data_IF_436047271857
#
_entry.id   IF_436047271857
#
_cell.length_a   1.000
_cell.length_b   1.000
_cell.length_c   1.000
_cell.angle_alpha   90.00
_cell.angle_beta   90.00
_cell.angle_gamma   90.00
#
_symmetry.space_group_name_H-M   'P 1'
#
loop_
_entity.id
_entity.type
_entity.pdbx_description
1 polymer ?
#
# COMPACT_ATOMS: atom_id res chain seq x y z
N UNK A 1 -17.76 34.04 18.33
CA UNK A 1 -16.87 32.77 18.75
C UNK A 1 -16.55 32.21 17.46
N UNK A 2 -15.55 32.35 16.80
CA UNK A 2 -15.23 32.04 15.87
C UNK A 2 -14.23 30.57 15.99
N UNK A 3 -15.02 29.44 15.60
CA UNK A 3 -14.95 28.19 15.46
C UNK A 3 -13.38 28.19 14.64
N UNK A 4 -12.32 27.45 15.71
CA UNK A 4 -11.10 27.21 15.05
C UNK A 4 -11.69 25.69 14.08
N UNK A 5 -12.10 26.17 13.04
CA UNK A 5 -12.25 24.60 11.67
C UNK A 5 -10.81 23.72 12.17
N UNK A 6 -10.68 22.94 12.88
CA UNK A 6 -9.34 21.83 12.99
C UNK A 6 -9.71 21.07 11.71
N UNK A 7 -8.50 21.09 10.91
CA UNK A 7 -8.68 20.65 9.61
C UNK A 7 -8.30 18.98 9.85
N UNK A 8 -9.20 18.24 9.49
CA UNK A 8 -9.13 16.95 9.64
C UNK A 8 -8.26 16.50 9.44
N UNK A 9 -6.89 15.21 9.88
CA UNK A 9 -5.87 14.66 9.60
C UNK A 9 -5.16 14.57 8.71
N UNK A 10 -5.83 14.91 7.28
CA UNK A 10 -5.41 14.00 5.93
C UNK A 10 -4.78 15.41 5.22
N UNK A 11 -4.25 16.43 5.68
CA UNK A 11 -3.75 17.19 4.94
C UNK A 11 -2.35 17.44 5.41
N UNK A 12 -1.51 16.67 5.95
CA UNK A 12 -0.19 17.37 5.78
C UNK A 12 0.41 19.03 5.69
N UNK A 13 1.08 19.31 6.04
CA UNK A 13 1.60 20.40 5.79
C UNK A 13 0.58 21.86 5.81
N UNK A 14 -0.59 21.95 5.92
CA UNK A 14 -1.57 22.94 5.99
C UNK A 14 -1.54 23.78 7.43
N UNK A 15 -1.65 25.06 6.95
CA UNK A 15 -1.93 25.92 7.94
C UNK A 15 -2.76 26.76 8.17
N UNK A 16 -3.95 26.54 6.97
CA UNK A 16 -5.51 27.07 7.33
C UNK A 16 -5.76 26.48 6.37
N UNK A 17 -7.52 25.94 7.10
CA UNK A 17 -8.71 25.16 5.72
C UNK A 17 -9.86 25.99 6.06
N UNK A 18 -10.34 25.86 4.65
CA UNK A 18 -12.05 26.36 4.28
C UNK A 18 -12.44 25.07 4.18
N UNK A 19 -13.55 24.66 5.21
CA UNK A 19 -14.74 23.62 5.00
C UNK A 19 -13.80 22.18 4.53
N UNK A 20 -12.58 22.05 5.50
CA UNK A 20 -12.07 20.28 5.98
C UNK A 20 -11.33 21.00 4.17
N UNK A 21 -10.95 21.65 3.11
CA UNK A 21 -9.65 21.42 1.93
C UNK A 21 -8.83 22.74 2.49
N UNK A 22 -7.61 22.58 2.43
CA UNK A 22 -6.59 23.18 2.87
C UNK A 22 -6.18 24.32 2.00
N UNK A 23 -6.47 25.43 2.78
CA UNK A 23 -6.86 26.82 1.62
C UNK A 23 -5.15 27.46 2.24
N UNK A 24 -4.35 27.61 2.83
CA UNK A 24 -3.06 27.89 2.62
C UNK A 24 -2.42 26.96 3.44
N UNK A 25 -0.93 26.56 3.00
CA UNK A 25 0.16 25.42 3.33
C UNK A 25 1.50 26.35 3.78
N UNK A 26 2.03 25.63 4.94
CA UNK A 26 2.94 25.97 6.38
C UNK A 26 4.33 26.66 5.33
N UNK A 27 4.92 27.76 5.44
CA UNK A 27 6.19 28.09 5.18
C UNK A 27 7.05 26.51 4.63
N UNK A 28 7.78 27.17 3.05
CA UNK A 28 8.10 26.12 2.53
C UNK A 28 7.89 24.99 1.05
N UNK A 29 5.69 25.22 1.52
CA UNK A 29 4.84 24.35 0.59
C UNK A 29 3.98 25.00 -0.14
N UNK A 30 3.48 24.51 -0.93
CA UNK A 30 2.70 25.42 -2.24
C UNK A 30 1.08 24.39 -2.33
N UNK A 31 -0.14 25.11 -2.13
CA UNK A 31 -1.33 24.96 -2.42
C UNK A 31 -1.24 24.24 -3.88
N UNK A 32 -1.44 23.08 -4.49
CA UNK A 32 -1.82 22.25 -5.19
C UNK A 32 -2.43 21.26 -5.02
N UNK A 33 -3.63 21.05 -5.92
CA UNK A 33 -5.23 20.61 -5.94
C UNK A 33 -5.80 20.23 -4.53
N UNK A 34 -5.77 20.96 -3.54
CA UNK A 34 -6.40 21.43 -2.14
C UNK A 34 -5.32 20.33 -1.31
N UNK A 35 -3.43 20.41 -1.67
CA UNK A 35 -3.33 19.34 -1.01
C UNK A 35 -1.34 20.31 -0.74
N UNK A 36 -0.68 20.05 0.28
CA UNK A 36 0.24 20.80 0.38
C UNK A 36 1.58 20.31 -0.26
N UNK A 37 2.48 20.85 -0.74
CA UNK A 37 3.41 20.11 -2.19
C UNK A 37 4.66 20.74 -1.59
N UNK A 38 5.66 20.19 -1.14
CA UNK A 38 7.37 21.04 -0.65
C UNK A 38 7.29 21.84 -1.93
N UNK A 39 7.69 23.69 -1.91
CA UNK A 39 8.82 24.18 -2.56
C UNK A 39 9.82 23.41 -3.21
N UNK A 40 9.78 23.58 -4.44
CA UNK A 40 11.60 23.13 -4.94
C UNK A 40 12.37 23.62 -4.80
N UNK A 41 13.10 23.51 -4.19
CA UNK A 41 14.37 24.40 -3.30
C UNK A 41 15.49 23.32 -3.46
N UNK A 42 16.00 23.45 -4.86
CA UNK A 42 17.18 23.31 -5.77
C UNK A 42 17.31 24.42 -6.81
N UNK A 43 17.07 25.42 -6.97
CA UNK A 43 17.89 26.57 -7.85
C UNK A 43 18.48 27.23 -6.67
N UNK A 44 19.66 27.63 -7.10
CA UNK A 44 21.07 28.36 -6.92
C UNK A 44 20.66 30.10 -6.51
N UNK A 45 20.82 30.75 -6.05
CA UNK A 45 20.72 32.32 -6.15
C UNK A 45 20.40 32.74 -8.20
N UNK A 46 19.48 33.34 -8.61
CA UNK A 46 19.21 33.77 -9.56
C UNK A 46 20.29 35.00 -10.04
N UNK A 47 20.97 34.65 -10.81
CA UNK A 47 21.41 35.80 -11.69
C UNK A 47 20.46 36.78 -12.43
N UNK A 48 20.81 37.81 -12.45
CA UNK A 48 19.49 38.24 -13.39
C UNK A 48 19.74 38.23 -14.28
N UNK A 49 18.64 37.73 -15.03
CA UNK A 49 18.95 37.15 -16.67
C UNK A 49 18.10 38.01 -17.23
N UNK A 50 18.14 38.22 -18.22
CA UNK A 50 17.26 38.88 -19.51
C UNK A 50 15.93 38.11 -19.86
N UNK A 51 14.88 39.34 -19.99
CA UNK A 51 13.63 39.15 -20.53
C UNK A 51 13.55 38.57 -21.78
N UNK A 52 14.48 38.11 -22.14
CA UNK A 52 14.39 37.67 -23.78
C UNK A 52 14.54 36.30 -23.75
N UNK A 53 15.13 35.43 -22.65
CA UNK A 53 15.17 33.66 -22.60
C UNK A 53 14.03 33.20 -23.01
N UNK A 54 13.49 31.74 -23.68
CA UNK A 54 13.07 31.54 -23.79
C UNK A 54 12.06 30.65 -22.42
N UNK A 55 11.32 30.57 -22.11
CA UNK A 55 11.03 29.95 -20.94
C UNK A 55 11.34 28.32 -20.91
N UNK A 56 12.04 27.67 -20.10
CA UNK A 56 12.67 26.40 -19.63
C UNK A 56 11.49 25.38 -20.27
N UNK A 57 11.80 24.50 -21.14
CA UNK A 57 10.29 23.32 -21.48
C UNK A 57 9.75 22.87 -20.24
N UNK A 58 8.62 22.70 -20.23
CA UNK A 58 7.92 22.10 -18.52
C UNK A 58 8.74 20.97 -18.29
N UNK A 59 9.35 20.32 -17.18
CA UNK A 59 9.71 19.10 -16.87
C UNK A 59 8.39 18.09 -17.48
N UNK A 60 9.42 17.18 -18.61
CA UNK A 60 8.59 16.22 -18.93
C UNK A 60 7.99 15.29 -17.84
N UNK A 61 6.33 15.27 -18.19
CA UNK A 61 6.43 14.00 -16.94
C UNK A 61 6.38 12.58 -17.63
N UNK A 62 7.20 11.75 -16.80
CA UNK A 62 7.68 10.40 -17.02
C UNK A 62 6.37 9.55 -16.89
N UNK A 63 6.03 8.98 -18.32
CA UNK A 63 4.57 8.27 -18.37
C UNK A 63 5.39 6.65 -17.74
N UNK A 64 4.41 6.06 -17.68
CA UNK A 64 4.28 4.44 -17.05
C UNK A 64 3.26 3.84 -17.28
N UNK A 65 3.48 2.49 -17.76
CA UNK A 65 2.62 1.89 -17.47
C UNK A 65 1.94 0.74 -16.03
N UNK A 66 3.16 0.27 -15.28
CA UNK A 66 3.39 -0.27 -13.96
C UNK A 66 4.06 0.51 -13.30
N UNK A 67 3.48 0.49 -12.02
CA UNK A 67 4.35 0.94 -10.60
C UNK A 67 5.87 0.58 -10.80
N UNK A 68 6.31 -0.43 -10.81
CA UNK A 68 7.85 -0.83 -10.92
C UNK A 68 8.63 -0.10 -12.08
N UNK A 69 8.02 0.40 -13.05
CA UNK A 69 8.71 1.28 -13.75
C UNK A 69 8.59 2.95 -12.96
N UNK A 70 7.90 2.99 -12.35
CA UNK A 70 8.16 4.29 -11.96
C UNK A 70 9.19 4.16 -10.47
N UNK A 71 9.26 3.26 -9.30
CA UNK A 71 9.93 2.69 -8.78
C UNK A 71 11.70 2.90 -8.84
N UNK A 72 11.70 1.81 -10.01
CA UNK A 72 13.07 1.51 -10.68
C UNK A 72 13.72 2.82 -10.63
N UNK A 73 13.31 4.12 -11.73
CA UNK A 73 13.41 5.37 -11.76
C UNK A 73 13.56 6.21 -10.19
N UNK A 74 13.03 5.86 -9.07
CA UNK A 74 12.51 6.73 -7.73
C UNK A 74 12.09 7.73 -8.11
N UNK A 75 10.95 7.60 -8.81
CA UNK A 75 9.93 8.61 -9.05
C UNK A 75 8.55 8.64 -8.07
N UNK A 76 8.70 7.23 -7.70
CA UNK A 76 7.11 7.22 -6.64
C UNK A 76 6.54 5.90 -7.42
N UNK A 77 4.79 5.87 -7.47
CA UNK A 77 4.48 5.27 -8.52
C UNK A 77 3.74 5.30 -9.83
N UNK A 78 3.30 4.72 -10.24
CA UNK A 78 2.03 4.89 -11.25
C UNK A 78 0.89 5.31 -11.25
N UNK A 79 0.93 6.39 -11.56
CA UNK A 79 -0.39 6.76 -11.46
C UNK A 79 -1.42 6.11 -12.71
N UNK A 80 -2.70 5.52 -12.42
CA UNK A 80 -3.52 5.06 -13.08
C UNK A 80 -4.41 5.59 -14.16
N UNK A 81 -4.73 6.95 -13.73
CA UNK A 81 -5.71 7.78 -14.37
C UNK A 81 -4.53 8.89 -15.64
N UNK A 82 -3.51 9.42 -14.94
CA UNK A 82 -2.58 10.73 -15.95
C UNK A 82 -1.65 9.35 -16.32
N UNK A 83 -1.26 7.95 -16.17
CA UNK A 83 -0.05 7.24 -17.00
C UNK A 83 0.95 7.87 -16.97
N UNK A 84 1.38 8.40 -15.26
CA UNK A 84 2.32 8.93 -15.41
C UNK A 84 3.14 8.88 -13.94
N UNK A 85 4.16 9.07 -13.44
CA UNK A 85 4.73 8.54 -12.58
C UNK A 85 4.42 9.66 -11.68
N UNK A 86 3.89 9.18 -10.34
CA UNK A 86 3.70 10.19 -8.87
C UNK A 86 4.63 10.15 -7.69
N UNK A 87 5.36 11.15 -7.07
CA UNK A 87 5.58 11.08 -6.12
C UNK A 87 5.00 9.93 -4.80
N UNK A 88 5.96 9.72 -3.87
CA UNK A 88 5.17 9.04 -2.74
C UNK A 88 4.19 10.10 -1.50
N UNK A 89 3.92 9.63 -0.99
CA UNK A 89 3.55 10.94 0.13
C UNK A 89 4.62 11.43 1.45
N UNK A 90 4.66 12.51 1.62
CA UNK A 90 5.61 12.93 2.12
C UNK A 90 6.12 11.72 3.73
N UNK A 91 7.21 11.28 3.60
CA UNK A 91 7.74 10.45 4.63
C UNK A 91 7.25 9.19 4.62
N UNK A 92 6.81 8.37 3.10
CA UNK A 92 7.28 7.71 2.37
C UNK A 92 8.52 7.32 1.56
N UNK A 93 8.94 6.28 1.55
CA UNK A 93 10.45 5.54 0.44
C UNK A 93 10.01 5.34 -0.38
N UNK A 94 8.95 4.04 -0.30
CA UNK A 94 8.70 3.15 -1.62
C UNK A 94 7.09 2.77 -1.23
N UNK A 95 6.52 3.14 -2.32
CA UNK A 95 4.38 3.34 -2.17
C UNK A 95 4.23 2.30 -3.19
N UNK A 96 3.29 1.81 -3.58
CA UNK A 96 2.26 1.26 -4.93
C UNK A 96 1.50 2.21 -5.28
N UNK A 97 1.01 3.52 -3.97
CA UNK A 97 -0.23 4.37 -4.27
C UNK A 97 0.11 5.64 -3.10
N UNK A 98 -0.04 6.47 -3.56
CA UNK A 98 -0.44 7.82 -2.89
C UNK A 98 -0.64 7.53 -1.11
N UNK A 99 -1.52 6.61 -1.01
CA UNK A 99 -2.45 6.57 0.20
C UNK A 99 -1.59 5.32 0.59
N UNK A 100 -0.63 3.87 -0.03
CA UNK A 100 -0.17 2.73 0.50
C UNK A 100 1.26 2.90 0.32
N UNK A 101 1.66 2.97 1.28
CA UNK A 101 3.15 3.11 1.85
C UNK A 101 3.99 1.93 2.33
N UNK A 102 4.77 1.35 0.97
CA UNK A 102 5.24 0.33 1.29
C UNK A 102 6.82 -0.11 2.12
N UNK A 103 7.69 1.28 2.32
CA UNK A 103 8.44 1.53 2.64
C UNK A 103 8.29 2.59 3.40
N UNK A 104 8.37 2.94 4.86
CA UNK A 104 8.65 4.35 5.40
C UNK A 104 9.91 4.87 5.80
N UNK A 105 10.14 5.89 5.37
CA UNK A 105 11.40 6.46 5.54
C UNK A 105 11.92 6.53 6.83
N UNK A 106 12.86 6.19 7.10
CA UNK A 106 13.75 5.69 8.57
C UNK A 106 14.10 6.98 9.48
N UNK A 107 14.50 8.28 8.29
CA UNK A 107 14.77 9.71 9.24
C UNK A 107 14.01 10.29 9.61
N UNK A 108 12.05 9.85 9.48
CA UNK A 108 11.27 11.03 9.97
C UNK A 108 10.90 10.30 11.24
N UNK A 109 9.61 11.00 11.52
CA UNK A 109 8.72 10.54 13.02
C UNK A 109 8.30 9.94 13.24
N UNK A 110 8.07 8.90 12.10
CA UNK A 110 6.95 7.64 11.31
C UNK A 110 7.83 6.77 10.34
N UNK A 111 8.84 5.89 11.11
CA UNK A 111 9.70 5.13 10.46
C UNK A 111 9.27 3.70 10.60
N UNK A 112 8.26 3.56 10.99
CA UNK A 112 7.92 2.00 10.76
C UNK A 112 6.57 1.84 10.41
N UNK A 113 6.84 0.91 9.02
CA UNK A 113 6.25 0.05 7.91
C UNK A 113 5.06 -0.54 8.76
N UNK A 114 3.53 -0.18 8.55
CA UNK A 114 2.64 -1.56 8.86
C UNK A 114 2.15 -1.82 7.36
N UNK A 115 1.84 -3.21 7.75
CA UNK A 115 0.99 -4.18 6.72
C UNK A 115 0.11 -3.19 5.76
N UNK A 116 -0.76 -2.30 6.54
CA UNK A 116 -1.87 -1.78 5.95
C UNK A 116 -1.37 -0.65 4.86
N UNK A 117 -0.11 -0.25 4.66
CA UNK A 117 0.31 0.83 3.97
C UNK A 117 0.38 2.20 4.16
N UNK A 118 0.29 1.91 5.99
CA UNK A 118 0.81 3.07 7.10
C UNK A 118 2.18 2.99 7.89
N UNK A 119 2.02 5.07 7.79
CA UNK A 119 3.60 4.80 8.57
C UNK A 119 3.20 4.88 9.68
N UNK A 120 3.76 4.35 11.01
CA UNK A 120 3.85 4.56 12.52
C UNK A 120 4.92 4.92 13.22
N UNK A 121 4.86 5.55 13.89
CA UNK A 121 5.84 5.83 14.99
C UNK A 121 7.21 5.13 15.35
N UNK A 122 8.19 5.53 15.70
CA UNK A 122 8.92 4.17 16.11
C UNK A 122 8.65 4.20 17.39
N UNK A 123 8.57 2.95 17.98
CA UNK A 123 8.65 2.60 19.23
C UNK A 123 9.67 1.78 19.37
N UNK A 124 10.74 2.50 20.07
CA UNK A 124 12.04 2.33 20.65
C UNK A 124 11.78 1.97 22.39
N UNK A 125 11.45 0.05 22.37
CA UNK A 125 11.53 -0.21 23.32
C UNK A 125 12.23 -1.37 23.44
N UNK A 126 12.99 -1.37 23.93
CA UNK A 126 14.58 -2.58 24.64
C UNK A 126 13.49 -3.97 25.04
N UNK A 127 12.62 -4.21 24.65
CA UNK A 127 11.04 -5.05 25.05
C UNK A 127 11.31 -6.30 24.14
N UNK A 128 11.53 -7.64 24.14
CA UNK A 128 11.28 -7.95 23.09
C UNK A 128 10.01 -8.44 23.68
N UNK A 129 9.36 -9.29 21.83
CA UNK A 129 7.33 -9.53 21.88
C UNK A 129 6.97 -8.43 21.79
N UNK A 130 7.17 -7.01 21.46
CA UNK A 130 6.21 -6.58 21.10
C UNK A 130 6.37 -5.76 20.00
N UNK A 131 5.38 -5.08 18.99
CA UNK A 131 5.07 -4.60 17.83
C UNK A 131 4.35 -2.90 17.73
N UNK A 132 4.69 -2.42 16.77
CA UNK A 132 4.57 -1.06 16.63
C UNK A 132 2.91 -0.99 16.03
N UNK A 133 1.95 0.02 16.69
CA UNK A 133 1.07 0.11 15.46
C UNK A 133 0.74 1.50 15.41
N UNK A 134 -0.57 2.22 15.23
CA UNK A 134 -0.42 3.67 15.32
C UNK A 134 -0.89 3.58 16.85
N UNK A 135 -1.86 2.50 17.40
CA UNK A 135 -1.92 3.44 19.16
C UNK A 135 -0.57 3.24 19.87
N UNK A 136 0.32 3.05 19.19
CA UNK A 136 1.90 2.82 20.30
C UNK A 136 2.38 1.40 20.37
N UNK A 137 2.91 0.64 21.43
CA UNK A 137 3.18 -0.52 21.59
C UNK A 137 2.27 -1.73 22.00
N UNK A 138 2.30 -2.90 20.91
CA UNK A 138 1.41 -3.88 21.66
C UNK A 138 2.00 -4.96 21.30
N UNK A 139 1.54 -5.87 22.11
CA UNK A 139 2.31 -7.10 22.43
C UNK A 139 2.41 -7.75 21.06
N UNK A 140 2.89 -8.65 20.42
CA UNK A 140 2.96 -9.51 19.17
C UNK A 140 1.93 -10.73 19.78
N UNK A 141 1.34 -11.00 17.98
CA UNK A 141 0.04 -11.90 17.98
C UNK A 141 0.27 -11.89 16.74
N UNK A 142 -0.19 -12.86 16.00
CA UNK A 142 -0.85 -13.78 14.27
C UNK A 142 -0.90 -12.57 13.88
N UNK A 143 -1.81 -11.22 14.54
CA UNK A 143 -2.37 -10.42 13.20
C UNK A 143 -1.55 -9.18 13.75
N UNK A 144 -0.63 -8.84 14.32
CA UNK A 144 0.48 -7.66 14.13
C UNK A 144 0.43 -7.32 12.94
N UNK A 145 0.76 -6.18 13.36
CA UNK A 145 0.71 -5.15 11.46
C UNK A 145 1.67 -4.54 11.23
N UNK A 146 3.02 -4.56 11.88
CA UNK A 146 4.59 -4.22 11.89
C UNK A 146 5.36 -5.48 12.17
N UNK A 147 6.21 -5.64 11.85
CA UNK A 147 7.04 -6.55 12.82
C UNK A 147 7.72 -6.57 13.78
N UNK A 148 7.30 -7.81 14.39
CA UNK A 148 7.82 -7.92 15.70
C UNK A 148 9.22 -7.64 16.10
N UNK A 149 9.47 -6.77 17.72
CA UNK A 149 10.78 -7.12 17.87
C UNK A 149 11.32 -8.34 18.55
N UNK A 150 12.18 -9.07 17.62
CA UNK A 150 12.48 -10.14 18.01
C UNK A 150 14.53 -9.99 18.24
N UNK A 151 14.77 -10.98 18.57
CA UNK A 151 16.19 -11.35 18.66
C UNK A 151 16.85 -11.59 17.52
N UNK A 152 16.93 -10.90 16.39
CA UNK A 152 17.30 -10.86 15.17
C UNK A 152 16.30 -11.34 13.61
N UNK A 153 15.90 -12.30 14.16
CA UNK A 153 15.13 -12.16 12.49
C UNK A 153 13.87 -11.34 12.53
N UNK A 154 13.54 -10.96 11.28
CA UNK A 154 12.67 -9.91 10.65
C UNK A 154 11.63 -10.63 10.00
N UNK A 155 10.33 -9.68 10.29
CA UNK A 155 8.86 -9.55 9.62
C UNK A 155 8.26 -10.93 10.29
N UNK A 156 8.53 -10.78 11.50
CA UNK A 156 7.54 -11.84 12.39
C UNK A 156 6.46 -11.06 13.12
N UNK A 157 5.67 -11.91 13.04
CA UNK A 157 4.14 -11.55 13.45
C UNK A 157 4.23 -11.79 15.18
N UNK A 158 4.74 -12.80 15.18
CA UNK A 158 5.25 -13.39 16.57
C UNK A 158 6.62 -14.07 16.30
N UNK A 159 7.25 -13.56 17.56
CA UNK A 159 8.51 -14.67 17.76
C UNK A 159 8.49 -15.90 18.74
N UNK A 160 9.46 -16.77 18.37
CA UNK A 160 9.45 -18.03 19.29
C UNK A 160 9.86 -17.41 20.84
N UNK A 161 9.77 -18.17 21.89
CA UNK A 161 9.81 -17.87 23.51
C UNK A 161 10.95 -17.38 24.03
N UNK A 162 12.27 -17.86 22.61
CA UNK A 162 13.32 -17.47 23.13
C UNK A 162 14.05 -16.03 22.65
N UNK A 163 13.11 -15.78 21.45
CA UNK A 163 13.45 -14.88 20.22
C UNK A 163 14.22 -14.76 19.38
N UNK A 164 14.46 -16.04 19.24
CA UNK A 164 15.66 -16.40 17.84
C UNK A 164 15.13 -16.73 16.99
N UNK A 165 13.93 -16.86 16.85
CA UNK A 165 13.09 -17.11 15.29
C UNK A 165 11.74 -16.60 15.39
N UNK A 166 11.37 -16.64 14.19
CA UNK A 166 9.50 -16.15 13.53
C UNK A 166 8.83 -17.08 14.44
N UNK A 167 8.02 -17.22 15.33
CA UNK A 167 6.94 -18.22 15.31
C UNK A 167 5.56 -18.39 13.80
N UNK A 168 5.65 -17.40 13.69
CA UNK A 168 4.78 -16.71 12.63
C UNK A 168 5.14 -15.56 12.16
N UNK A 169 5.27 -15.70 10.68
CA UNK A 169 5.36 -14.39 9.99
C UNK A 169 4.16 -13.29 9.92
N UNK A 170 4.81 -11.91 9.42
CA UNK A 170 3.30 -11.08 8.99
C UNK A 170 2.47 -11.46 7.99
N UNK A 171 1.51 -11.07 7.94
CA UNK A 171 0.43 -11.33 6.76
C UNK A 171 1.61 -10.79 5.62
N UNK A 172 0.37 -11.60 4.73
CA UNK A 172 1.18 -11.43 2.99
C UNK A 172 2.32 -12.10 2.97
N UNK A 173 3.34 -12.62 4.21
CA UNK A 173 4.34 -13.23 4.17
C UNK A 173 4.71 -14.64 4.32
N UNK A 174 5.64 -15.18 3.91
CA UNK A 174 5.22 -16.82 4.64
C UNK A 174 7.39 -17.11 4.75
N UNK A 175 7.29 -18.07 5.50
CA UNK A 175 8.70 -18.63 5.95
C UNK A 175 9.82 -19.22 4.51
N UNK A 176 10.45 -18.35 4.25
CA UNK A 176 11.14 -19.14 3.04
C UNK A 176 12.05 -19.96 3.49
N UNK A 177 13.53 -20.71 2.56
CA UNK A 177 13.88 -22.11 2.59
C UNK A 177 15.04 -22.06 3.80
N UNK A 178 15.33 -20.42 3.87
CA UNK A 178 16.14 -20.66 5.11
C UNK A 178 15.75 -20.35 6.47
N UNK A 179 13.80 -20.45 7.03
CA UNK A 179 13.61 -20.35 7.49
C UNK A 179 12.99 -19.02 8.53
N UNK A 180 13.61 -17.81 7.36
CA UNK A 180 13.15 -16.55 8.03
C UNK A 180 11.88 -15.60 7.11
N UNK A 181 11.49 -15.23 7.58
CA UNK A 181 10.05 -14.45 6.87
C UNK A 181 10.58 -13.56 5.69
N UNK A 182 11.02 -14.16 4.76
CA UNK A 182 11.79 -13.14 3.53
C UNK A 182 10.78 -13.50 2.36
N UNK A 183 9.78 -14.49 2.28
CA UNK A 183 9.32 -14.64 0.66
C UNK A 183 7.88 -14.08 0.75
N UNK A 184 7.51 -13.90 -0.12
CA UNK A 184 5.55 -13.24 -0.29
C UNK A 184 5.14 -14.46 -0.15
N UNK A 185 3.64 -14.76 -0.40
CA UNK A 185 2.62 -14.99 -0.20
C UNK A 185 2.26 -15.43 -1.41
N UNK A 186 2.09 -16.94 -2.66
CA UNK A 186 1.65 -16.67 -3.56
C UNK A 186 1.28 -15.87 -4.51
N UNK A 187 1.10 -15.06 -5.94
CA UNK A 187 0.74 -14.43 -6.06
C UNK A 187 1.10 -12.58 -5.45
N UNK A 188 1.64 -12.30 -4.59
CA UNK A 188 2.39 -11.27 -3.83
C UNK A 188 3.55 -10.88 -4.25
N UNK A 189 4.11 -9.57 -4.00
CA UNK A 189 5.68 -9.22 -4.91
C UNK A 189 6.32 -8.32 -3.38
N UNK A 190 7.72 -8.39 -3.24
CA UNK A 190 7.81 -7.58 -2.37
C UNK A 190 7.99 -6.58 -2.97
N UNK A 191 7.45 -5.27 -2.02
CA UNK A 191 7.85 -3.80 -2.20
C UNK A 191 8.10 -3.14 -1.33
N UNK A 192 9.33 -2.64 -1.21
CA UNK A 192 9.82 -2.15 -0.41
C UNK A 192 10.29 -3.00 1.11
N UNK A 193 9.15 -2.60 2.28
CA UNK A 193 9.10 -3.79 3.13
C UNK A 193 8.14 -4.81 3.08
N UNK A 194 6.88 -4.76 2.69
CA UNK A 194 5.74 -5.41 2.76
C UNK A 194 5.56 -6.02 1.47
N UNK A 195 4.90 -7.47 1.41
CA UNK A 195 4.22 -7.87 0.46
C UNK A 195 2.68 -7.70 0.35
N UNK A 196 3.12 -7.31 -1.18
CA UNK A 196 1.56 -6.73 -1.80
C UNK A 196 1.47 -6.89 -3.28
N UNK A 197 0.55 -6.71 -3.47
CA UNK A 197 -0.07 -6.41 -5.06
C UNK A 197 0.76 -5.45 -5.04
N UNK A 198 1.23 -5.32 -6.66
CA UNK A 198 1.62 -4.14 -7.65
C UNK A 198 0.79 -3.84 -8.68
N UNK A 199 -0.42 -3.49 -8.03
CA UNK A 199 -0.86 -3.53 -9.23
C UNK A 199 -0.90 -1.23 -9.68
N UNK A 200 -1.46 -1.08 -10.54
CA UNK A 200 -1.27 0.23 -11.28
C UNK A 200 -3.28 0.53 -10.39
N UNK A 201 -3.04 1.65 -9.42
CA UNK A 201 -4.47 1.74 -8.69
C UNK A 201 -5.20 3.09 -9.60
N UNK A 202 -6.23 2.80 -10.24
CA UNK A 202 -6.69 3.74 -10.79
C UNK A 202 -7.23 5.11 -10.20
N UNK A 203 -6.42 6.25 -10.22
CA UNK A 203 -6.47 7.09 -9.37
C UNK A 203 -8.21 7.27 -8.62
N UNK A 204 -8.24 7.31 -7.27
CA UNK A 204 -9.66 7.95 -6.23
C UNK A 204 -9.40 9.29 -6.45
N UNK A 205 -10.06 9.59 -7.99
CA UNK A 205 -10.73 10.80 -7.65
C UNK A 205 -11.42 11.53 -6.55
N UNK A 206 -10.94 12.45 -6.03
CA UNK A 206 -12.26 12.79 -4.53
C UNK A 206 -13.43 13.26 -5.52
N UNK A 207 -14.28 12.65 -5.18
CA UNK A 207 -15.84 12.79 -5.54
C UNK A 207 -15.87 14.42 -4.52
N UNK A 208 -16.11 15.58 -5.26
CA UNK A 208 -16.45 16.43 -4.21
C UNK A 208 -18.28 16.07 -3.43
N UNK A 209 -18.45 16.70 -2.33
CA UNK A 209 -19.48 16.48 -1.62
C UNK A 209 -20.51 16.94 -2.40
N UNK A 210 -21.39 16.58 -3.15
CA UNK A 210 -22.64 16.57 -3.44
C UNK A 210 -23.86 16.51 -2.73
N UNK A 211 -24.96 17.28 -2.95
CA UNK A 211 -25.93 16.73 -1.96
C UNK A 211 -26.66 15.35 -2.20
N UNK A 212 -26.40 14.49 -0.78
CA UNK A 212 -26.92 13.11 -0.70
C UNK A 212 -28.34 12.79 -1.66
N UNK A 213 -27.86 12.10 -2.49
CA UNK A 213 -28.43 11.15 -3.01
C UNK A 213 -29.47 9.86 -2.12
N UNK A 214 -30.69 10.39 -1.48
CA UNK A 214 -31.47 9.52 -1.19
C UNK A 214 -31.27 8.13 -1.22
N UNK A 215 -30.63 7.48 0.14
CA UNK A 215 -30.60 5.86 0.09
C UNK A 215 -32.27 5.15 -0.32
N UNK A 216 -32.34 3.99 -1.44
CA UNK A 216 -32.58 2.43 -0.54
C UNK A 216 -31.85 1.87 -0.50
N UNK A 217 -31.77 0.84 0.51
CA UNK A 217 -31.32 -0.42 0.95
C UNK A 217 -31.94 -1.12 0.24
N UNK A 218 -31.61 -2.72 0.53
CA UNK A 218 -30.37 -3.53 -0.42
C UNK A 218 -31.07 -4.43 -1.57
N UNK A 219 -30.30 -5.00 -2.19
CA UNK A 219 -30.36 -5.99 -3.64
C UNK A 219 -29.31 -6.32 -4.14
N UNK A 220 -28.55 -6.98 -3.63
CA UNK A 220 -27.98 -8.24 -4.60
C UNK A 220 -26.70 -7.46 -5.65
N UNK A 221 -25.58 -8.16 -4.73
CA UNK A 221 -24.47 -8.33 -5.84
C UNK A 221 -24.36 -8.23 -7.81
N UNK A 222 -23.23 -7.30 -8.12
CA UNK A 222 -22.66 -7.14 -9.20
C UNK A 222 -21.83 -6.66 -9.26
N UNK A 223 -20.48 -7.77 -9.07
CA UNK A 223 -18.90 -7.13 -9.60
C UNK A 223 -19.04 -6.97 -10.68
N UNK A 224 -18.80 -5.85 -11.82
CA UNK A 224 -18.83 -5.71 -12.70
C UNK A 224 -17.40 -5.44 -13.11
N UNK A 225 -17.00 -6.73 -13.06
CA UNK A 225 -15.56 -6.88 -13.57
C UNK A 225 -15.32 -6.43 -14.65
N UNK A 226 -14.61 -5.39 -15.49
CA UNK A 226 -14.24 -4.98 -16.86
C UNK A 226 -13.49 -6.14 -17.52
N UNK A 227 -14.02 -6.28 -18.88
CA UNK A 227 -14.12 -7.49 -19.70
C UNK A 227 -12.82 -7.84 -20.16
N UNK A 228 -12.45 -8.73 -19.95
CA UNK A 228 -11.21 -9.33 -20.80
C UNK A 228 -10.49 -10.42 -20.67
N UNK A 229 -11.00 -12.03 -20.68
CA UNK A 229 -10.65 -13.57 -20.69
C UNK A 229 -10.86 -13.78 -19.65
N UNK A 230 -12.03 -14.38 -19.45
CA UNK A 230 -12.32 -15.73 -18.71
C UNK A 230 -13.37 -16.75 -19.49
N UNK A 231 -12.71 -17.32 -20.00
CA UNK A 231 -13.05 -18.25 -20.72
C UNK A 231 -12.23 -19.10 -20.46
N UNK A 232 -12.55 -20.55 -19.94
CA UNK A 232 -11.99 -21.95 -19.60
C UNK A 232 -10.92 -21.92 -18.12
N UNK A 233 -11.78 -22.15 -16.93
CA UNK A 233 -11.49 -23.47 -16.23
C UNK A 233 -12.51 -23.65 -15.47
N UNK A 234 -13.57 -24.34 -15.66
CA UNK A 234 -15.06 -24.73 -14.90
C UNK A 234 -14.65 -26.59 -15.66
N UNK A 235 -13.89 -26.71 -16.47
CA UNK A 235 -14.54 -27.97 -17.04
C UNK A 235 -13.67 -29.35 -16.19
N UNK A 236 -12.36 -28.60 -15.84
CA UNK A 236 -11.20 -29.22 -15.44
C UNK A 236 -11.50 -30.34 -13.54
N UNK A 237 -12.61 -29.78 -12.54
CA UNK A 237 -12.85 -30.13 -11.90
C UNK A 237 -14.52 -30.79 -11.68
N UNK A 238 -15.62 -30.75 -12.75
CA UNK A 238 -15.94 -32.13 -13.40
C UNK A 238 -15.34 -33.22 -13.54
N UNK A 239 -14.24 -33.24 -14.56
CA UNK A 239 -13.73 -34.40 -14.91
C UNK A 239 -13.11 -35.02 -13.58
N UNK A 240 -12.47 -34.57 -13.02
CA UNK A 240 -11.84 -35.30 -11.93
C UNK A 240 -12.64 -36.02 -10.85
N UNK A 241 -14.18 -35.56 -10.66
CA UNK A 241 -15.15 -36.15 -9.86
C UNK A 241 -15.92 -37.03 -10.24
N UNK A 242 -15.86 -37.00 -11.37
CA UNK A 242 -16.45 -38.24 -12.52
C UNK A 242 -15.47 -39.18 -12.72
N UNK A 243 -14.10 -39.46 -12.69
CA UNK A 243 -13.34 -40.30 -13.00
C UNK A 243 -13.16 -40.85 -11.18
N UNK A 244 -13.18 -40.59 -10.40
CA UNK A 244 -13.14 -40.84 -9.14
C UNK A 244 -14.52 -41.34 -8.67
N UNK A 245 -15.69 -41.07 -9.02
CA UNK A 245 -16.62 -41.56 -8.73
C UNK A 245 -17.01 -43.06 -9.48
N UNK A 246 -16.97 -42.77 -11.05
CA UNK A 246 -17.07 -44.37 -11.25
C UNK A 246 -16.12 -45.29 -12.20
N UNK A 247 -14.68 -44.72 -11.12
CA UNK A 247 -14.16 -46.14 -10.69
C UNK A 247 -14.24 -47.19 -9.85
N UNK A 248 -14.57 -46.63 -8.53
CA UNK A 248 -15.03 -47.26 -7.44
C UNK A 248 -16.34 -48.08 -7.29
N UNK A 249 -17.58 -47.61 -8.22
CA UNK A 249 -18.30 -48.69 -8.29
C UNK A 249 -17.89 -49.29 -8.93
N UNK A 250 -17.55 -49.68 -10.63
CA UNK A 250 -17.01 -50.42 -11.63
C UNK A 250 -15.83 -51.24 -10.27
N UNK A 251 -15.28 -50.88 -9.54
CA UNK A 251 -14.77 -51.74 -8.55
C UNK A 251 -15.65 -53.06 -7.94
N UNK A 252 -16.27 -52.59 -7.20
CA UNK A 252 -16.86 -52.93 -6.36
C UNK A 252 -17.91 -53.94 -7.02
N UNK A 253 -18.73 -53.79 -8.31
CA UNK A 253 -19.54 -54.74 -8.74
C UNK A 253 -18.60 -55.80 -9.86
N UNK A 254 -17.55 -55.60 -10.12
CA UNK A 254 -15.97 -56.67 -10.83
C UNK A 254 -15.62 -57.25 -9.40
N UNK A 255 -16.15 -57.19 -8.17
CA UNK A 255 -15.47 -58.05 -7.09
C UNK A 255 -16.66 -58.68 -6.61
N UNK A 256 -17.80 -58.58 -6.53
CA UNK A 256 -19.07 -59.13 -6.19
C UNK A 256 -19.30 -60.77 -7.25
N UNK A 257 -18.84 -60.70 -8.51
CA UNK A 257 -18.64 -62.17 -9.27
C UNK A 257 -17.68 -62.89 -9.31
N UNK A 258 -17.16 -62.96 -8.18
CA UNK A 258 -15.66 -64.07 -7.97
C UNK A 258 -16.33 -64.86 -6.91
#
# INVERSE_FOLDING_TARGET
>A
MTDSASCTQTTPNCASCDKGACTACIPEYHLSQGLCAPNKQNESPADKSDPTDPAPPAPEEETCTTNKECRDKKLGFCDGTSKTCKPCAAGCKTCTSFKFCAECNNTTSKPTTLITGECAPFCNDNRSHVYCSISGLVNCNRNSTSPCVCNGPQNCAECTRDGSSCQSCLTNMKKGTDGKCSECADGLVMVGKICTKDDVVAGEVPVPPGPDPVVPEPGVNSYRLSGGAVAGIVIGVLLVVGAVGGGLAYYFVRRGKK
#
